data_IF_635793110338
#
_entry.id   IF_635793110338
#
_cell.length_a   1.000
_cell.length_b   1.000
_cell.length_c   1.000
_cell.angle_alpha   90.00
_cell.angle_beta   90.00
_cell.angle_gamma   90.00
#
_symmetry.space_group_name_H-M   'P 1'
#
loop_
_entity.id
_entity.type
_entity.pdbx_description
1 polymer ?
#
# COMPACT_ATOMS: atom_id res chain seq x y z
N UNK A 1 16.79 30.49 17.41
CA UNK A 1 16.78 29.25 16.87
C UNK A 1 16.33 28.18 17.80
N UNK A 2 15.42 27.73 17.35
CA UNK A 2 14.33 26.83 17.90
C UNK A 2 13.54 25.90 17.20
N UNK A 3 12.63 26.87 16.26
CA UNK A 3 11.69 26.17 15.82
C UNK A 3 11.98 25.91 14.68
N UNK A 4 12.85 25.86 14.59
CA UNK A 4 13.79 24.87 13.13
C UNK A 4 14.16 23.77 13.03
N UNK A 5 14.70 23.72 14.57
CA UNK A 5 15.28 22.69 14.95
C UNK A 5 14.05 21.31 15.43
N UNK A 6 12.60 21.73 15.87
CA UNK A 6 11.68 21.26 16.13
C UNK A 6 11.43 20.91 14.81
N UNK A 7 10.96 21.24 14.09
CA UNK A 7 10.42 21.22 12.28
C UNK A 7 11.43 20.15 11.59
N UNK A 8 12.41 19.37 11.86
CA UNK A 8 13.41 18.76 11.30
C UNK A 8 13.42 17.64 12.23
N UNK A 9 13.07 17.57 13.32
CA UNK A 9 13.23 16.38 14.04
C UNK A 9 11.70 15.87 13.75
N UNK A 10 10.53 16.50 13.31
CA UNK A 10 8.77 16.34 13.72
C UNK A 10 9.28 15.83 12.15
N UNK A 11 9.78 15.92 11.00
CA UNK A 11 10.09 15.56 9.68
C UNK A 11 10.07 14.19 9.49
N UNK A 12 11.43 14.37 10.54
CA UNK A 12 12.35 12.91 10.50
C UNK A 12 11.60 12.17 11.39
N UNK A 13 11.03 12.25 12.24
CA UNK A 13 10.40 11.57 13.13
C UNK A 13 8.74 10.73 12.01
N UNK A 14 8.22 11.79 11.82
CA UNK A 14 7.02 11.64 10.64
C UNK A 14 6.73 10.08 10.21
N UNK A 15 8.28 9.85 9.20
CA UNK A 15 8.04 8.66 8.68
C UNK A 15 8.39 7.40 9.38
N UNK A 16 9.06 7.40 10.39
CA UNK A 16 9.27 6.85 11.50
C UNK A 16 7.68 6.28 11.96
N UNK A 17 7.24 7.41 12.65
CA UNK A 17 5.62 7.00 13.49
C UNK A 17 4.86 6.31 12.17
N UNK A 18 4.98 7.12 11.18
CA UNK A 18 3.96 6.29 9.81
C UNK A 18 4.07 4.90 10.15
N UNK A 19 5.61 4.62 9.71
CA UNK A 19 6.01 2.92 9.51
C UNK A 19 5.60 2.16 10.49
N UNK A 20 5.80 2.57 11.97
CA UNK A 20 5.44 1.44 13.14
C UNK A 20 3.60 1.18 13.00
N UNK A 21 2.83 2.44 12.79
CA UNK A 21 1.30 2.41 12.29
C UNK A 21 0.67 2.13 11.30
N UNK A 22 1.81 1.53 10.30
CA UNK A 22 1.90 0.87 9.44
C UNK A 22 1.95 -0.52 9.16
N UNK A 23 2.71 -1.12 10.26
CA UNK A 23 3.23 -2.54 10.89
C UNK A 23 2.13 -2.72 11.71
N UNK A 24 1.89 -1.97 12.68
CA UNK A 24 1.02 -2.52 13.67
C UNK A 24 -0.52 -2.62 13.19
N UNK A 25 -0.67 -1.54 11.78
CA UNK A 25 -1.95 -2.00 11.01
C UNK A 25 -1.79 -3.55 11.04
N UNK A 26 -0.84 -3.87 9.75
CA UNK A 26 -0.55 -5.27 9.74
C UNK A 26 -1.06 -6.32 10.54
N UNK A 27 -0.43 -6.24 11.34
CA UNK A 27 -0.29 -7.32 12.94
C UNK A 27 -2.04 -7.23 13.19
N UNK A 28 -3.00 -5.94 13.46
CA UNK A 28 -3.91 -6.23 13.66
C UNK A 28 -5.11 -6.89 12.85
N UNK A 29 -4.64 -6.63 11.84
CA UNK A 29 -5.03 -7.14 10.29
C UNK A 29 -4.94 -8.82 10.13
N UNK A 30 -4.10 -8.74 10.52
CA UNK A 30 -3.28 -10.92 10.90
C UNK A 30 -4.57 -11.48 11.63
N UNK A 31 -4.74 -10.62 13.10
CA UNK A 31 -5.68 -11.02 14.44
C UNK A 31 -7.04 -10.81 13.93
N UNK A 32 -7.54 -9.75 13.09
CA UNK A 32 -8.52 -9.96 12.50
C UNK A 32 -9.62 -11.12 11.89
N UNK A 33 -7.97 -11.34 10.65
CA UNK A 33 -8.18 -12.24 9.34
C UNK A 33 -8.91 -13.88 10.57
N UNK A 34 -7.79 -13.90 11.32
CA UNK A 34 -7.35 -15.22 12.30
C UNK A 34 -8.98 -15.39 13.06
N UNK A 35 -9.36 -14.29 13.56
CA UNK A 35 -10.16 -14.51 14.36
C UNK A 35 -11.83 -14.51 13.68
N UNK A 36 -11.77 -13.81 12.27
CA UNK A 36 -12.85 -14.40 11.34
C UNK A 36 -12.64 -15.56 10.74
N UNK A 37 -11.98 -16.09 10.68
CA UNK A 37 -11.70 -17.82 9.81
C UNK A 37 -12.10 -18.33 11.30
N UNK A 38 -11.46 -18.48 12.61
CA UNK A 38 -11.94 -19.32 13.76
C UNK A 38 -13.50 -19.30 13.96
N UNK A 39 -13.85 -18.54 13.39
CA UNK A 39 -15.86 -18.19 13.10
C UNK A 39 -16.25 -19.02 12.57
N UNK A 40 -15.22 -19.38 11.23
CA UNK A 40 -16.26 -20.07 10.09
C UNK A 40 -16.96 -19.52 9.05
N UNK A 41 -16.49 -18.06 8.79
CA UNK A 41 -16.19 -17.32 7.85
C UNK A 41 -15.65 -17.75 6.58
N UNK A 42 -16.28 -17.65 5.33
CA UNK A 42 -15.32 -18.06 4.51
C UNK A 42 -14.51 -16.71 3.54
N UNK A 43 -13.60 -16.91 3.41
CA UNK A 43 -12.65 -16.04 3.28
C UNK A 43 -12.90 -15.27 2.51
N UNK A 44 -13.58 -15.46 0.82
CA UNK A 44 -14.37 -14.33 0.28
C UNK A 44 -15.18 -12.99 0.87
N UNK A 45 -16.68 -13.84 1.86
CA UNK A 45 -17.21 -13.02 2.09
C UNK A 45 -16.43 -12.18 2.99
N UNK A 46 -15.20 -12.62 3.85
CA UNK A 46 -14.72 -11.50 4.50
C UNK A 46 -14.15 -10.43 3.84
N UNK A 47 -13.27 -10.65 2.57
CA UNK A 47 -12.83 -9.62 2.14
C UNK A 47 -13.55 -8.76 1.53
N UNK A 48 -14.64 -8.94 1.26
CA UNK A 48 -15.79 -8.15 0.19
C UNK A 48 -16.23 -7.36 1.31
N UNK A 49 -16.30 -7.56 2.42
CA UNK A 49 -16.56 -6.91 3.66
C UNK A 49 -15.66 -5.92 3.97
N UNK A 50 -14.66 -5.91 3.82
CA UNK A 50 -13.59 -4.81 4.33
C UNK A 50 -13.93 -4.11 3.11
N UNK A 51 -13.42 -4.35 2.55
CA UNK A 51 -13.52 -3.77 1.10
C UNK A 51 -14.81 -2.39 0.92
N UNK A 52 -15.88 -3.10 1.47
CA UNK A 52 -17.01 -2.21 1.59
C UNK A 52 -17.16 -1.12 2.70
N UNK A 53 -16.76 -1.48 3.55
CA UNK A 53 -16.35 -0.94 4.91
C UNK A 53 -15.00 0.17 4.80
N UNK A 54 -14.12 -0.09 4.08
CA UNK A 54 -13.25 1.12 3.66
C UNK A 54 -13.64 1.88 2.62
N UNK A 55 -14.20 1.05 2.08
CA UNK A 55 -15.25 2.03 0.83
C UNK A 55 -15.98 3.23 1.75
N UNK A 56 -16.83 2.95 2.40
CA UNK A 56 -17.99 3.22 3.27
C UNK A 56 -17.50 4.40 4.01
N UNK A 57 -16.31 3.88 4.86
CA UNK A 57 -15.49 4.89 5.84
C UNK A 57 -14.42 6.00 5.09
N UNK A 58 -13.72 5.86 4.36
CA UNK A 58 -13.12 6.47 3.35
C UNK A 58 -14.21 7.41 2.48
N UNK A 59 -14.51 6.81 2.10
CA UNK A 59 -15.95 7.55 0.90
C UNK A 59 -16.61 8.97 1.34
N UNK A 60 -17.06 9.03 2.88
CA UNK A 60 -17.13 10.46 3.14
C UNK A 60 -15.81 11.39 3.24
N UNK A 61 -14.51 10.73 4.00
CA UNK A 61 -13.67 11.41 4.05
C UNK A 61 -12.73 12.17 2.93
N UNK A 62 -12.93 11.47 1.87
CA UNK A 62 -12.07 11.31 0.58
C UNK A 62 -13.14 12.75 -0.17
N UNK A 63 -14.67 12.55 0.06
CA UNK A 63 -15.32 13.56 -0.42
C UNK A 63 -15.64 15.17 0.42
N UNK A 64 -15.27 14.89 1.09
CA UNK A 64 -14.97 16.20 2.17
C UNK A 64 -13.73 16.60 2.60
N UNK A 65 -12.29 16.20 2.48
CA UNK A 65 -11.00 16.77 2.36
C UNK A 65 -10.82 16.92 0.76
N UNK A 66 -10.78 16.04 -0.22
CA UNK A 66 -10.47 16.36 -1.42
C UNK A 66 -11.12 17.21 -2.58
N UNK A 67 -12.37 17.85 -1.65
CA UNK A 67 -12.93 18.68 -2.63
C UNK A 67 -12.77 19.89 -2.90
N UNK A 68 -11.45 20.72 -2.41
CA UNK A 68 -10.47 21.77 -2.28
C UNK A 68 -9.68 20.96 -3.21
N UNK A 69 -8.71 19.93 -3.70
CA UNK A 69 -7.68 19.73 -4.05
C UNK A 69 -7.81 18.71 -5.62
N UNK A 70 -9.23 18.67 -5.79
CA UNK A 70 -9.83 17.82 -7.28
C UNK A 70 -9.29 18.65 -8.23
N UNK A 71 -7.96 17.99 -9.24
CA UNK A 71 -8.04 17.59 -10.61
C UNK A 71 -9.24 17.35 -10.92
N UNK A 72 -9.99 17.72 -12.15
CA UNK A 72 -11.04 17.91 -12.92
C UNK A 72 -10.83 15.88 -13.45
N UNK A 73 -12.14 15.28 -12.36
CA UNK A 73 -12.29 13.77 -12.85
C UNK A 73 -13.04 13.12 -13.96
N UNK A 74 -11.96 13.27 -15.06
CA UNK A 74 -12.42 12.87 -16.40
C UNK A 74 -13.00 11.51 -16.86
N UNK A 75 -13.56 10.81 -17.34
CA UNK A 75 -13.97 9.42 -17.48
C UNK A 75 -12.35 8.68 -17.71
N UNK A 76 -11.39 8.88 -17.86
CA UNK A 76 -10.12 8.22 -18.31
C UNK A 76 -9.09 8.04 -17.27
N UNK A 77 -9.01 9.38 -16.55
CA UNK A 77 -8.38 9.18 -15.14
C UNK A 77 -8.93 8.28 -14.02
N UNK A 78 -10.10 7.91 -14.17
CA UNK A 78 -10.93 7.10 -13.38
C UNK A 78 -10.69 5.68 -13.81
N UNK A 79 -11.07 5.49 -15.09
CA UNK A 79 -10.54 4.32 -16.09
C UNK A 79 -8.90 4.04 -15.68
N UNK A 80 -8.18 4.81 -15.76
CA UNK A 80 -6.73 4.71 -15.50
C UNK A 80 -6.49 4.22 -13.91
N UNK A 81 -7.13 4.89 -12.75
CA UNK A 81 -7.07 4.61 -11.54
C UNK A 81 -7.52 3.37 -10.74
N UNK A 82 -8.86 2.97 -11.96
CA UNK A 82 -9.78 1.49 -11.52
C UNK A 82 -8.58 0.18 -12.37
N UNK A 83 -8.58 0.89 -13.47
CA UNK A 83 -7.29 -0.07 -14.33
C UNK A 83 -5.72 -0.50 -13.16
N UNK A 84 -5.27 0.71 -12.63
CA UNK A 84 -3.94 0.46 -11.53
C UNK A 84 -4.60 -0.20 -10.66
N UNK A 85 -5.29 0.41 -9.90
CA UNK A 85 -5.98 -0.58 -8.59
C UNK A 85 -6.57 -2.27 -8.78
N UNK A 86 -6.76 -2.20 -9.79
CA UNK A 86 -7.52 -4.17 -10.43
C UNK A 86 -6.18 -4.79 -11.24
N UNK A 87 -5.24 -4.10 -11.94
CA UNK A 87 -3.98 -4.93 -12.24
C UNK A 87 -2.84 -4.73 -11.41
N UNK A 88 -3.04 -3.44 -10.70
CA UNK A 88 -1.63 -3.69 -10.06
C UNK A 88 -1.36 -4.58 -8.80
N UNK A 89 -2.08 -4.89 -7.92
CA UNK A 89 -2.53 -5.78 -7.11
C UNK A 89 -2.41 -7.61 -7.85
N UNK A 90 -3.61 -7.51 -9.07
CA UNK A 90 -3.39 -8.46 -9.55
C UNK A 90 -2.00 -9.06 -10.51
N UNK A 91 -1.59 -8.75 -10.95
CA UNK A 91 0.03 -9.18 -11.54
C UNK A 91 1.20 -9.09 -10.68
N UNK A 92 1.09 -8.22 -9.47
CA UNK A 92 2.16 -8.38 -8.35
C UNK A 92 2.22 -9.82 -7.72
N UNK A 93 0.71 -10.26 -7.51
CA UNK A 93 0.69 -11.28 -6.91
C UNK A 93 0.60 -12.75 -7.82
N UNK A 94 0.39 -12.75 -8.80
CA UNK A 94 0.63 -13.54 -10.21
C UNK A 94 2.09 -13.86 -10.14
N UNK A 95 2.96 -12.40 -10.36
CA UNK A 95 4.01 -12.73 -10.92
C UNK A 95 4.83 -13.40 -9.89
N UNK A 96 4.26 -13.15 -8.16
CA UNK A 96 4.69 -13.77 -7.25
C UNK A 96 4.67 -15.13 -7.55
N UNK A 97 3.56 -15.32 -7.39
CA UNK A 97 2.85 -17.05 -7.38
C UNK A 97 3.84 -17.71 -8.29
N UNK A 98 3.31 -17.04 -9.53
CA UNK A 98 4.30 -17.90 -11.08
C UNK A 98 6.12 -17.89 -9.99
N UNK A 99 6.46 -16.78 -10.09
CA UNK A 99 8.19 -16.70 -9.42
C UNK A 99 8.45 -17.49 -7.88
N UNK A 100 7.21 -17.62 -7.35
CA UNK A 100 7.45 -18.94 -6.46
C UNK A 100 7.47 -20.19 -6.64
N UNK A 101 6.52 -20.81 -8.06
CA UNK A 101 6.39 -21.89 -8.60
C UNK A 101 7.99 -22.04 -9.24
N UNK A 102 8.90 -21.00 -9.93
CA UNK A 102 9.91 -21.71 -10.01
C UNK A 102 11.56 -21.26 -9.67
N UNK A 103 11.39 -20.94 -8.02
CA UNK A 103 12.31 -19.90 -7.93
C UNK A 103 12.34 -20.42 -5.91
N UNK A 104 12.96 -20.62 -4.82
CA UNK A 104 12.74 -20.86 -3.77
C UNK A 104 12.85 -19.40 -3.13
N UNK A 105 12.47 -19.49 -1.92
CA UNK A 105 12.25 -18.89 -0.45
C UNK A 105 13.06 -17.35 -0.67
N UNK A 106 14.45 -18.34 -0.84
CA UNK A 106 15.88 -17.43 -0.87
C UNK A 106 16.24 -16.75 -2.23
N UNK A 107 15.30 -16.69 -3.08
CA UNK A 107 15.19 -15.66 -4.46
C UNK A 107 13.86 -14.72 -4.38
N UNK A 108 12.89 -14.98 -3.41
CA UNK A 108 11.64 -13.83 -3.31
C UNK A 108 12.50 -13.05 -2.31
N UNK A 109 13.19 -13.52 -1.33
CA UNK A 109 13.61 -12.43 -0.51
C UNK A 109 15.02 -11.46 -1.31
N UNK A 110 15.94 -12.38 -1.72
CA UNK A 110 16.64 -11.77 -2.87
C UNK A 110 15.76 -10.35 -4.07
N UNK A 111 14.60 -11.01 -4.57
CA UNK A 111 13.96 -9.73 -4.79
C UNK A 111 13.41 -8.89 -4.09
N UNK A 112 13.51 -8.72 -2.72
CA UNK A 112 12.78 -7.57 -1.93
C UNK A 112 13.99 -6.71 -1.81
N UNK A 113 15.25 -7.19 -1.57
CA UNK A 113 16.49 -6.67 -1.38
C UNK A 113 16.70 -5.91 -2.46
N UNK A 114 16.70 -6.33 -3.86
CA UNK A 114 17.11 -6.04 -5.12
C UNK A 114 15.54 -4.68 -5.82
N UNK A 115 14.56 -4.70 -4.73
CA UNK A 115 13.77 -3.42 -5.63
C UNK A 115 14.40 -2.66 -5.11
N UNK A 116 15.21 -2.04 -3.55
CA UNK A 116 15.73 -0.68 -3.64
C UNK A 116 16.72 -0.55 -4.14
N UNK A 117 17.54 -1.50 -4.72
CA UNK A 117 18.92 -1.39 -5.21
C UNK A 117 18.74 -0.93 -7.16
N UNK A 118 17.43 -1.80 -7.27
CA UNK A 118 16.80 -1.32 -9.14
C UNK A 118 16.20 -0.04 -9.12
N UNK A 119 15.56 0.44 -7.73
CA UNK A 119 15.03 1.88 -8.01
C UNK A 119 16.40 2.63 -7.96
N UNK A 120 17.36 2.42 -7.15
CA UNK A 120 18.66 3.07 -6.85
C UNK A 120 19.55 3.71 -8.38
N UNK A 121 19.64 2.39 -9.14
CA UNK A 121 20.18 2.55 -10.39
C UNK A 121 19.21 3.31 -11.40
N UNK A 122 18.12 2.88 -10.92
CA UNK A 122 17.34 3.60 -12.03
C UNK A 122 17.32 5.06 -11.96
N UNK A 123 17.08 5.65 -10.78
CA UNK A 123 17.07 7.44 -10.36
C UNK A 123 18.55 7.61 -10.72
N UNK A 124 19.81 6.88 -10.79
CA UNK A 124 20.85 7.31 -10.98
C UNK A 124 20.91 7.09 -12.29
N UNK A 125 20.09 6.66 -13.27
CA UNK A 125 20.61 6.39 -15.01
C UNK A 125 19.59 7.73 -15.50
N UNK A 126 18.43 7.65 -14.91
CA UNK A 126 17.40 9.00 -15.18
C UNK A 126 17.77 10.26 -14.45
N UNK A 127 18.84 10.01 -13.44
CA UNK A 127 19.69 11.35 -12.70
C UNK A 127 18.49 12.27 -12.71
N UNK A 128 17.37 11.51 -11.58
CA UNK A 128 17.00 12.30 -10.54
C UNK A 128 18.23 12.76 -9.11
N UNK A 129 18.77 13.54 -9.54
CA UNK A 129 19.93 13.71 -8.52
C UNK A 129 19.69 14.99 -8.06
#
# INVERSE_FOLDING_TARGET
>A
MSKEWFKRVYVCTKPYMLMIFLQTSYAVNGLVIKSALNKGLNHYTFSVYRNAFAALFFGPFAFFLERKIRPKMTISIFLKIMLVGLLGPVIDLNLLYAGMKFTTTTFAAAMRNIVPVITFVMAVIFRYS
#
